data_IF_029339805929
#
_entry.id   IF_029339805929
#
_cell.length_a   1.000
_cell.length_b   1.000
_cell.length_c   1.000
_cell.angle_alpha   90.00
_cell.angle_beta   90.00
_cell.angle_gamma   90.00
#
_symmetry.space_group_name_H-M   'P 1'
#
loop_
_entity.id
_entity.type
_entity.pdbx_description
1 polymer ?
#
# COMPACT_ATOMS: atom_id res chain seq x y z
N UNK A 1 -23.45 87.52 4.75
CA UNK A 1 -23.77 87.19 3.27
C UNK A 1 -24.52 86.61 3.69
N UNK A 2 -26.06 86.77 3.52
CA UNK A 2 -27.61 85.95 3.41
C UNK A 2 -27.23 84.40 4.20
N UNK A 3 -28.14 84.62 5.21
CA UNK A 3 -29.09 84.13 5.22
C UNK A 3 -29.65 82.70 5.84
N UNK A 4 -29.87 81.88 7.04
CA UNK A 4 -31.05 81.34 7.34
C UNK A 4 -32.04 80.24 6.54
N UNK A 5 -32.84 79.75 7.35
CA UNK A 5 -32.64 78.32 8.42
C UNK A 5 -33.85 77.13 7.99
N UNK A 6 -33.92 76.35 9.05
CA UNK A 6 -35.39 75.86 9.43
C UNK A 6 -35.15 74.75 8.81
N UNK A 7 -34.74 73.22 9.45
CA UNK A 7 -35.85 72.45 10.52
C UNK A 7 -36.54 71.59 9.47
N UNK A 8 -36.38 70.13 10.33
CA UNK A 8 -37.87 69.08 10.08
C UNK A 8 -37.59 67.72 9.39
N UNK A 9 -37.23 66.79 9.58
CA UNK A 9 -38.16 65.30 9.39
C UNK A 9 -38.41 64.77 8.45
N UNK A 10 -37.76 63.22 7.95
CA UNK A 10 -38.39 62.34 6.85
C UNK A 10 -37.80 61.48 6.31
N UNK A 11 -37.53 59.95 6.68
CA UNK A 11 -37.91 59.04 5.91
C UNK A 11 -36.53 58.23 5.48
N UNK A 12 -36.54 56.91 6.09
CA UNK A 12 -36.33 55.67 5.65
C UNK A 12 -36.62 55.31 3.98
N UNK A 13 -35.28 55.38 3.59
CA UNK A 13 -35.32 54.46 2.30
C UNK A 13 -34.02 53.92 1.98
N UNK A 14 -34.47 52.35 2.27
CA UNK A 14 -33.90 51.04 2.15
C UNK A 14 -33.16 51.22 0.28
N UNK A 15 -32.15 50.87 -0.24
CA UNK A 15 -32.13 50.31 -1.16
C UNK A 15 -31.83 48.59 -1.28
N UNK A 16 -32.23 47.98 -2.17
CA UNK A 16 -32.10 46.64 -2.01
C UNK A 16 -31.13 46.37 -2.64
N UNK A 17 -29.79 46.55 -2.39
CA UNK A 17 -28.93 45.74 -2.80
C UNK A 17 -29.16 44.40 -3.62
N UNK A 18 -29.77 44.28 -5.08
CA UNK A 18 -29.51 42.76 -5.30
C UNK A 18 -27.90 42.52 -5.57
N UNK A 19 -27.43 41.44 -4.65
CA UNK A 19 -26.59 41.06 -4.65
C UNK A 19 -26.94 39.59 -5.86
N UNK A 20 -26.32 39.71 -6.79
CA UNK A 20 -26.51 38.62 -7.98
C UNK A 20 -25.21 37.78 -7.30
N UNK A 21 -25.45 36.92 -6.23
CA UNK A 21 -24.34 36.05 -6.23
C UNK A 21 -23.95 35.37 -7.76
N UNK A 22 -23.01 35.28 -8.48
CA UNK A 22 -22.38 35.17 -9.52
C UNK A 22 -22.02 33.04 -9.21
N UNK A 23 -22.76 32.37 -8.89
CA UNK A 23 -22.05 30.94 -9.05
C UNK A 23 -21.38 30.96 -10.19
N UNK A 24 -19.85 31.05 -10.69
CA UNK A 24 -19.47 30.40 -11.32
C UNK A 24 -17.97 30.42 -11.24
N UNK A 25 -17.48 29.82 -10.26
CA UNK A 25 -16.08 29.37 -9.42
C UNK A 25 -16.06 28.22 -8.84
N UNK A 26 -16.68 27.46 -8.55
CA UNK A 26 -16.36 26.24 -7.43
C UNK A 26 -16.34 24.84 -8.66
N UNK A 27 -16.86 25.11 -9.74
CA UNK A 27 -16.75 23.69 -10.53
C UNK A 27 -15.60 23.07 -10.09
N UNK A 28 -14.33 23.49 -10.44
CA UNK A 28 -13.19 23.03 -10.64
C UNK A 28 -12.23 22.60 -9.17
N UNK A 29 -12.45 22.67 -8.31
CA UNK A 29 -12.77 22.16 -7.07
C UNK A 29 -12.99 20.93 -6.34
N UNK A 30 -14.69 20.83 -6.70
CA UNK A 30 -15.30 19.49 -6.63
C UNK A 30 -15.69 19.51 -5.32
N UNK A 31 -16.43 18.18 -4.67
CA UNK A 31 -16.96 17.71 -3.48
C UNK A 31 -16.14 17.51 -2.81
N UNK A 32 -16.02 18.24 -1.52
CA UNK A 32 -15.03 18.23 -0.19
C UNK A 32 -15.99 17.01 0.82
N UNK A 33 -15.27 16.11 0.92
CA UNK A 33 -15.48 15.23 2.41
C UNK A 33 -14.26 15.15 3.23
N UNK A 34 -14.74 15.59 4.21
CA UNK A 34 -13.84 15.80 5.30
C UNK A 34 -14.33 14.67 6.57
N UNK A 35 -13.01 14.09 6.46
CA UNK A 35 -13.03 12.59 7.36
C UNK A 35 -12.85 13.09 8.69
N UNK A 36 -14.17 12.95 10.29
CA UNK A 36 -13.59 13.62 11.11
C UNK A 36 -12.70 12.42 12.23
N UNK A 37 -11.98 12.15 12.76
CA UNK A 37 -10.86 11.47 13.22
C UNK A 37 -11.25 10.84 14.72
N UNK A 38 -12.89 11.72 15.49
CA UNK A 38 -13.84 11.73 16.20
C UNK A 38 -14.33 10.38 16.18
N UNK A 39 -14.67 9.86 15.21
CA UNK A 39 -15.78 9.28 14.54
C UNK A 39 -15.22 7.58 14.42
N UNK A 40 -15.55 6.55 14.60
CA UNK A 40 -15.28 5.49 14.17
C UNK A 40 -15.47 5.46 12.59
N UNK A 41 -17.03 5.85 12.07
CA UNK A 41 -16.90 5.63 10.70
C UNK A 41 -17.20 7.53 10.30
N UNK A 42 -16.52 7.71 9.49
CA UNK A 42 -17.04 9.38 9.24
C UNK A 42 -17.07 9.65 7.34
N UNK A 43 -17.47 10.21 6.70
CA UNK A 43 -17.90 10.45 5.31
C UNK A 43 -19.20 11.88 5.22
N UNK A 44 -19.78 11.28 3.95
CA UNK A 44 -20.85 12.14 3.48
C UNK A 44 -21.56 11.69 2.24
N UNK A 45 -23.02 11.46 2.20
CA UNK A 45 -23.79 11.05 0.79
C UNK A 45 -23.68 12.44 0.07
N UNK A 46 -23.57 12.37 -1.14
CA UNK A 46 -23.78 12.94 -1.73
C UNK A 46 -24.73 12.99 -2.72
N UNK A 47 -25.85 13.87 -3.22
CA UNK A 47 -26.35 13.38 -4.95
C UNK A 47 -25.72 13.28 -6.01
N UNK A 48 -25.80 12.75 -6.76
CA UNK A 48 -24.88 12.30 -8.26
C UNK A 48 -25.90 13.67 -8.89
N UNK A 49 -26.87 13.80 -9.28
CA UNK A 49 -27.33 14.95 -9.77
C UNK A 49 -26.75 16.55 -9.57
N UNK A 50 -25.92 16.64 -8.22
CA UNK A 50 -25.24 18.14 -8.02
C UNK A 50 -23.92 17.68 -8.39
N UNK A 51 -23.11 16.72 -8.57
CA UNK A 51 -21.85 15.99 -9.07
C UNK A 51 -21.51 15.84 -10.40
N UNK A 52 -22.90 15.33 -11.52
CA UNK A 52 -22.96 14.96 -12.48
C UNK A 52 -24.22 15.26 -13.25
N UNK A 53 -24.93 16.40 -13.16
CA UNK A 53 -26.40 16.51 -13.88
C UNK A 53 -26.47 15.62 -14.83
N UNK A 54 -27.80 14.85 -14.92
CA UNK A 54 -28.58 14.47 -16.15
C UNK A 54 -27.35 12.35 -16.35
N UNK A 55 -27.05 12.26 -15.23
CA UNK A 55 -26.74 10.80 -15.16
C UNK A 55 -27.33 9.80 -14.77
N UNK A 56 -27.67 8.82 -15.57
CA UNK A 56 -28.93 7.95 -15.22
C UNK A 56 -28.56 7.59 -14.51
N UNK A 57 -30.05 7.33 -13.41
CA UNK A 57 -30.47 6.58 -12.54
C UNK A 57 -30.52 4.67 -12.70
N UNK A 58 -30.21 4.32 -13.99
CA UNK A 58 -30.20 2.80 -14.07
C UNK A 58 -29.09 2.44 -14.92
N UNK A 59 -28.09 1.83 -14.25
CA UNK A 59 -26.65 1.65 -14.65
C UNK A 59 -26.43 0.59 -15.43
N UNK A 60 -27.81 -0.32 -16.10
CA UNK A 60 -27.80 -1.89 -16.33
C UNK A 60 -26.54 -2.03 -17.82
N UNK A 61 -27.02 -0.59 -18.36
CA UNK A 61 -26.21 -0.42 -19.78
C UNK A 61 -24.51 0.17 -20.27
N UNK A 62 -23.84 0.18 -18.52
CA UNK A 62 -22.85 0.41 -18.48
C UNK A 62 -21.72 -0.58 -17.81
N UNK A 63 -20.36 -0.62 -17.72
CA UNK A 63 -19.36 -1.28 -17.61
C UNK A 63 -18.43 -0.39 -16.39
N UNK A 64 -18.35 0.38 -16.09
CA UNK A 64 -17.84 1.23 -14.80
C UNK A 64 -18.51 2.43 -14.58
N UNK A 65 -18.19 2.72 -13.45
CA UNK A 65 -18.30 4.21 -12.83
C UNK A 65 -16.62 4.46 -12.85
N UNK A 66 -16.45 6.26 -13.07
CA UNK A 66 -15.09 6.58 -13.31
C UNK A 66 -15.58 7.63 -12.18
N UNK A 67 -14.39 7.69 -11.11
CA UNK A 67 -14.63 8.96 -10.26
C UNK A 67 -13.29 9.97 -10.84
N UNK A 68 -13.29 10.70 -10.62
CA UNK A 68 -12.36 11.96 -10.93
C UNK A 68 -11.87 12.45 -9.29
N UNK A 69 -11.03 11.65 -8.53
CA UNK A 69 -11.03 12.21 -7.10
C UNK A 69 -9.72 12.54 -6.51
N UNK A 70 -8.84 13.61 -5.30
CA UNK A 70 -7.64 13.37 -4.60
C UNK A 70 -8.52 13.37 -2.97
N UNK A 71 -7.19 12.76 -2.60
CA UNK A 71 -7.24 12.11 -1.18
C UNK A 71 -6.47 12.31 -0.33
N UNK A 72 -6.41 13.17 0.31
CA UNK A 72 -4.62 13.41 1.33
C UNK A 72 -4.26 12.33 2.05
N UNK A 73 -4.66 10.83 1.95
CA UNK A 73 -4.18 9.86 2.53
C UNK A 73 -4.16 8.66 2.21
N UNK A 74 -3.06 7.99 2.04
CA UNK A 74 -3.26 5.97 1.48
C UNK A 74 -4.11 5.23 2.41
N UNK A 75 -5.10 5.85 3.31
CA UNK A 75 -5.50 5.19 4.19
C UNK A 75 -7.30 4.68 3.42
N UNK A 76 -7.56 3.52 3.68
CA UNK A 76 -8.62 2.68 3.04
C UNK A 76 -9.86 3.77 3.28
N UNK A 77 -10.92 3.64 2.14
CA UNK A 77 -11.81 4.93 2.20
C UNK A 77 -13.29 3.89 1.64
N UNK A 78 -14.14 3.97 1.87
CA UNK A 78 -15.26 3.12 1.21
C UNK A 78 -16.01 3.98 -0.16
N UNK A 79 -16.22 3.81 -1.09
CA UNK A 79 -16.94 4.28 -2.17
C UNK A 79 -18.39 3.42 -2.30
N UNK A 80 -19.63 3.55 -1.85
CA UNK A 80 -20.84 3.11 -2.43
C UNK A 80 -21.71 4.06 -2.90
N UNK A 81 -22.57 3.18 -2.92
CA UNK A 81 -23.69 3.53 -4.34
C UNK A 81 -25.24 3.34 -3.59
N UNK A 82 -26.37 4.10 -3.46
CA UNK A 82 -27.67 4.05 -3.07
C UNK A 82 -28.66 3.90 -3.88
N UNK A 83 -29.01 2.25 -3.91
CA UNK A 83 -30.08 1.77 -5.18
C UNK A 83 -31.03 1.83 -4.34
N UNK A 84 -32.05 1.03 -5.32
CA UNK A 84 -33.70 0.98 -4.69
C UNK A 84 -33.27 -0.40 -3.88
N UNK A 85 -32.14 -1.01 -3.39
CA UNK A 85 -32.10 -1.94 -3.07
C UNK A 85 -31.25 -2.19 -1.51
N UNK A 86 -31.05 -0.45 -1.42
CA UNK A 86 -30.38 0.08 -0.07
C UNK A 86 -28.90 0.22 -0.49
N UNK A 87 -27.89 0.91 0.12
CA UNK A 87 -26.09 0.94 -0.01
C UNK A 87 -25.67 0.13 -0.24
N UNK A 88 -24.78 -0.25 -1.35
CA UNK A 88 -23.85 -0.70 -1.82
C UNK A 88 -22.37 -0.09 -2.28
N UNK A 89 -21.47 -1.20 -1.31
CA UNK A 89 -19.96 -0.40 -1.24
C UNK A 89 -18.65 -1.25 -1.59
N UNK A 90 -17.53 -0.48 -2.34
CA UNK A 90 -16.52 -1.32 -2.26
C UNK A 90 -15.93 -0.39 -1.02
N UNK A 91 -14.69 -1.08 -1.02
CA UNK A 91 -13.41 -0.27 -0.06
C UNK A 91 -12.14 -0.04 -1.42
N UNK A 92 -12.12 1.33 -1.45
CA UNK A 92 -10.84 1.37 -2.59
C UNK A 92 -9.71 2.36 -1.67
N UNK A 93 -8.85 2.05 -2.16
CA UNK A 93 -7.45 2.75 -1.33
C UNK A 93 -6.54 3.64 -2.90
N UNK A 94 -6.43 4.64 -2.19
CA UNK A 94 -5.30 5.42 -4.11
C UNK A 94 -3.71 5.58 -3.74
N UNK A 95 -3.64 5.23 -4.65
CA UNK A 95 -1.99 5.22 -4.74
C UNK A 95 -1.16 5.99 -5.09
N UNK A 96 -2.29 7.52 -5.25
CA UNK A 96 -1.83 8.62 -5.24
C UNK A 96 -1.90 9.80 -4.11
N UNK A 97 -2.16 9.78 -3.12
CA UNK A 97 -2.51 10.84 -1.97
C UNK A 97 -2.25 12.33 -2.43
N UNK A 98 -2.64 12.93 -2.21
CA UNK A 98 -2.13 14.30 -2.64
C UNK A 98 -2.42 14.48 -4.52
N UNK A 99 -2.38 13.70 -5.13
CA UNK A 99 -2.41 13.75 -6.37
C UNK A 99 -4.15 13.63 -7.18
N UNK A 100 -4.57 14.30 -7.98
CA UNK A 100 -5.66 14.12 -8.41
C UNK A 100 -5.61 13.06 -9.45
N UNK A 101 -6.23 11.54 -9.66
CA UNK A 101 -6.33 10.66 -10.24
C UNK A 101 -7.78 10.29 -11.04
N UNK A 102 -7.67 9.87 -11.62
CA UNK A 102 -9.24 9.37 -12.47
C UNK A 102 -8.86 7.61 -12.07
N UNK A 103 -9.85 6.93 -11.55
CA UNK A 103 -10.52 5.47 -10.99
C UNK A 103 -11.68 5.17 -11.81
N UNK A 104 -11.03 4.26 -12.63
CA UNK A 104 -12.09 3.57 -13.57
C UNK A 104 -12.77 2.06 -12.71
N UNK A 105 -14.05 2.22 -11.84
CA UNK A 105 -14.10 0.78 -11.14
C UNK A 105 -15.08 0.01 -12.18
N UNK A 106 -14.80 -1.14 -12.27
CA UNK A 106 -16.18 -1.84 -13.01
C UNK A 106 -17.00 -2.49 -12.11
N UNK A 107 -18.36 -1.92 -12.29
CA UNK A 107 -19.79 -1.99 -11.99
C UNK A 107 -20.08 -3.39 -11.86
N UNK A 108 -19.54 -4.49 -12.54
CA UNK A 108 -19.54 -5.79 -11.92
C UNK A 108 -19.07 -5.92 -10.77
N UNK A 109 -18.17 -5.36 -9.79
CA UNK A 109 -17.54 -5.23 -8.44
C UNK A 109 -18.54 -5.17 -7.89
N UNK A 110 -19.78 -4.46 -8.01
CA UNK A 110 -20.81 -4.00 -7.24
C UNK A 110 -21.90 -5.09 -7.64
N UNK A 111 -22.17 -5.44 -8.65
CA UNK A 111 -23.29 -6.59 -9.00
C UNK A 111 -23.16 -8.28 -8.64
N UNK A 112 -21.99 -8.05 -8.89
CA UNK A 112 -21.87 -10.04 -8.92
C UNK A 112 -20.37 -10.36 -7.89
N UNK A 113 -20.91 -11.53 -7.15
CA UNK A 113 -19.65 -12.16 -6.56
C UNK A 113 -18.11 -12.24 -7.10
N UNK A 114 -17.03 -12.27 -6.44
CA UNK A 114 -15.98 -12.38 -7.29
C UNK A 114 -15.58 -13.63 -8.03
N UNK A 115 -14.84 -13.22 -9.00
CA UNK A 115 -13.93 -14.82 -9.95
C UNK A 115 -13.60 -15.10 -9.01
N UNK A 116 -13.70 -16.72 -9.18
CA UNK A 116 -12.49 -17.55 -7.92
C UNK A 116 -10.93 -17.48 -8.82
N UNK A 117 -10.36 -17.08 -7.85
CA UNK A 117 -8.16 -17.26 -7.84
C UNK A 117 -8.16 -17.83 -6.87
N UNK A 118 -6.40 -18.43 -7.44
CA UNK A 118 -5.34 -19.27 -6.86
C UNK A 118 -5.88 -19.31 -5.10
N UNK A 119 -6.13 -17.73 -4.53
CA UNK A 119 -6.24 -17.63 -3.09
C UNK A 119 -7.42 -16.55 -2.48
N UNK A 120 -7.66 -16.74 -1.30
CA UNK A 120 -8.24 -15.13 -1.31
C UNK A 120 -8.00 -13.81 -1.29
N UNK A 121 -6.82 -13.55 -1.37
CA UNK A 121 -6.57 -12.23 -1.26
C UNK A 121 -6.72 -11.87 -3.49
N UNK A 122 -6.25 -12.77 -3.50
CA UNK A 122 -6.58 -12.65 -5.66
C UNK A 122 -7.77 -12.73 -5.74
N UNK A 123 -9.40 -13.24 -5.20
CA UNK A 123 -10.09 -12.92 -5.05
C UNK A 123 -10.64 -11.46 -4.80
N UNK A 124 -10.69 -11.25 -3.71
CA UNK A 124 -10.85 -9.69 -3.27
C UNK A 124 -10.44 -8.66 -3.55
N UNK A 125 -9.08 -8.34 -3.69
CA UNK A 125 -8.24 -7.95 -4.08
C UNK A 125 -8.04 -7.24 -6.01
N UNK A 126 -8.76 -6.30 -5.79
CA UNK A 126 -8.71 -5.89 -7.13
C UNK A 126 -7.58 -5.09 -7.71
N UNK A 127 -6.13 -5.15 -8.17
CA UNK A 127 -5.44 -4.14 -8.38
C UNK A 127 -6.08 -3.38 -9.85
N UNK A 128 -5.89 -1.79 -9.87
CA UNK A 128 -5.85 -1.10 -10.67
C UNK A 128 -4.55 -0.25 -10.82
N UNK A 129 -4.21 1.04 -11.70
CA UNK A 129 -3.68 1.45 -11.56
C UNK A 129 -3.14 2.99 -10.92
N UNK A 130 -4.07 3.34 -10.90
CA UNK A 130 -4.08 4.59 -9.64
C UNK A 130 -4.47 4.12 -7.99
N UNK A 131 -5.00 3.13 -7.92
CA UNK A 131 -5.92 2.60 -6.76
C UNK A 131 -5.50 0.60 -6.96
N UNK A 132 -6.95 0.44 -5.47
CA UNK A 132 -6.99 -0.73 -5.50
C UNK A 132 -8.30 -0.98 -5.22
N UNK A 133 -8.95 -1.87 -5.17
CA UNK A 133 -10.07 -2.11 -4.79
C UNK A 133 -10.48 -3.36 -4.28
N UNK A 134 -10.30 -3.36 -3.02
CA UNK A 134 -11.40 -4.42 -2.16
C UNK A 134 -12.81 -4.89 -2.12
N UNK A 135 -13.44 -6.09 -2.33
CA UNK A 135 -14.52 -6.11 -3.01
C UNK A 135 -15.24 -6.90 -1.72
N UNK A 136 -15.48 -5.64 -1.10
CA UNK A 136 -16.73 -5.84 0.42
C UNK A 136 -17.88 -5.46 0.24
N UNK A 137 -18.33 -5.60 1.19
CA UNK A 137 -20.08 -5.24 0.68
C UNK A 137 -21.57 -6.23 0.28
N UNK A 138 -22.30 -5.46 -0.53
CA UNK A 138 -23.81 -7.13 -0.87
C UNK A 138 -23.57 -6.70 -2.14
N UNK A 139 -23.76 -7.30 -2.88
CA UNK A 139 -24.11 -7.14 -4.52
C UNK A 139 -25.58 -7.13 -4.91
N UNK A 140 -25.80 -6.08 -5.53
CA UNK A 140 -26.91 -5.49 -5.83
C UNK A 140 -26.99 -5.38 -7.26
N UNK A 141 -28.23 -4.95 -8.29
CA UNK A 141 -28.09 -4.24 -9.43
C UNK A 141 -28.09 -2.97 -8.60
N UNK A 142 -27.82 -2.09 -9.47
CA UNK A 142 -27.58 -0.75 -9.63
C UNK A 142 -28.59 0.10 -10.61
N UNK A 143 -29.81 -0.08 -10.20
CA UNK A 143 -30.80 1.01 -10.70
C UNK A 143 -31.74 2.01 -9.39
N UNK A 144 -32.40 2.96 -9.41
CA UNK A 144 -32.43 4.10 -8.96
C UNK A 144 -31.26 4.55 -8.08
N UNK A 145 -30.20 4.60 -9.73
CA UNK A 145 -28.77 4.79 -8.63
C UNK A 145 -28.94 6.40 -8.09
N UNK A 146 -29.53 7.34 -7.02
CA UNK A 146 -29.45 8.44 -6.64
C UNK A 146 -28.13 9.66 -6.18
N UNK A 147 -27.46 8.64 -5.36
CA UNK A 147 -26.05 9.03 -4.79
C UNK A 147 -25.21 8.42 -4.43
N UNK A 148 -24.17 8.95 -3.88
CA UNK A 148 -22.44 8.42 -3.80
C UNK A 148 -22.27 8.58 -2.37
N UNK A 149 -22.21 7.22 -1.80
CA UNK A 149 -21.48 7.54 -0.02
C UNK A 149 -20.04 7.02 -0.14
N UNK A 150 -19.10 8.83 0.34
CA UNK A 150 -17.71 8.25 0.50
C UNK A 150 -17.86 8.33 2.24
N UNK A 151 -16.98 7.31 2.36
CA UNK A 151 -16.85 7.08 3.79
C UNK A 151 -15.45 6.52 3.95
N UNK A 152 -15.08 7.18 5.55
CA UNK A 152 -13.94 5.75 6.00
C UNK A 152 -14.14 5.50 7.28
N UNK A 153 -13.43 4.53 7.61
CA UNK A 153 -13.22 3.63 9.07
C UNK A 153 -12.13 4.24 9.84
N UNK A 154 -12.09 4.62 11.25
CA UNK A 154 -11.04 5.03 11.70
C UNK A 154 -10.45 5.82 11.06
N UNK A 155 -10.87 6.87 10.45
CA UNK A 155 -9.98 7.97 9.62
C UNK A 155 -8.61 8.63 10.69
N UNK A 156 -7.17 8.84 10.38
CA UNK A 156 -5.79 8.82 11.05
C UNK A 156 -6.13 10.44 10.46
N UNK A 157 -6.02 11.70 11.34
CA UNK A 157 -5.64 13.12 11.22
C UNK A 157 -6.34 13.92 10.20
N UNK A 158 -7.71 13.61 10.57
CA UNK A 158 -8.68 14.49 9.51
C UNK A 158 -8.69 14.16 8.05
N UNK A 159 -8.59 13.43 7.42
CA UNK A 159 -7.98 13.29 6.09
C UNK A 159 -9.11 14.60 4.98
N UNK A 160 -8.77 14.74 3.95
CA UNK A 160 -10.04 14.79 2.78
C UNK A 160 -10.02 14.39 1.83
N UNK A 161 -11.19 13.96 1.17
CA UNK A 161 -11.18 13.60 -0.23
C UNK A 161 -12.22 14.65 -0.80
N UNK A 162 -11.52 15.63 -1.70
CA UNK A 162 -12.22 16.03 -3.29
C UNK A 162 -12.64 15.33 -4.33
N UNK A 163 -14.04 15.06 -4.61
CA UNK A 163 -14.63 14.55 -5.81
C UNK A 163 -15.31 15.10 -6.90
N UNK A 164 -14.37 15.51 -7.80
CA UNK A 164 -14.87 16.69 -8.88
C UNK A 164 -15.80 15.55 -9.78
N UNK A 165 -15.90 14.49 -10.41
CA UNK A 165 -16.84 13.87 -11.31
C UNK A 165 -17.60 12.73 -10.61
N UNK A 166 -18.65 12.60 -11.15
CA UNK A 166 -18.81 10.80 -11.36
C UNK A 166 -19.59 10.66 -12.59
N UNK A 167 -18.88 9.33 -13.50
CA UNK A 167 -19.71 9.22 -15.24
C UNK A 167 -19.29 7.79 -15.41
N UNK A 168 -20.34 7.24 -16.08
CA UNK A 168 -20.44 6.29 -16.43
C UNK A 168 -19.82 5.63 -17.72
N UNK A 169 -19.12 4.55 -18.26
CA UNK A 169 -18.47 4.10 -18.91
C UNK A 169 -19.11 2.48 -19.42
N UNK A 170 -19.20 2.04 -20.80
CA UNK A 170 -19.57 0.96 -21.41
C UNK A 170 -18.40 0.03 -21.81
N UNK A 171 -17.41 1.15 -21.98
CA UNK A 171 -15.64 0.31 -21.50
C UNK A 171 -14.87 0.60 -21.01
N UNK A 172 -13.96 -0.18 -20.89
CA UNK A 172 -12.43 0.39 -19.52
C UNK A 172 -12.06 1.31 -20.35
N UNK A 173 -12.12 2.72 -19.40
CA UNK A 173 -11.68 3.86 -20.21
C UNK A 173 -10.21 4.10 -19.45
N UNK A 174 -9.66 3.17 -18.59
CA UNK A 174 -8.59 3.04 -17.85
C UNK A 174 -8.43 3.75 -16.68
N UNK A 175 -7.42 3.57 -15.89
CA UNK A 175 -6.89 4.66 -14.89
C UNK A 175 -6.16 6.25 -15.44
N UNK A 176 -6.38 6.50 -14.93
CA UNK A 176 -5.35 8.10 -15.45
C UNK A 176 -4.98 9.16 -14.16
N UNK A 177 -3.67 8.71 -13.75
CA UNK A 177 -2.85 10.25 -13.24
C UNK A 177 -3.01 11.26 -13.41
N UNK A 178 -3.49 12.22 -12.82
CA UNK A 178 -4.03 13.70 -13.59
C UNK A 178 -3.07 14.80 -13.02
N UNK A 179 -2.30 14.60 -11.82
CA UNK A 179 -1.46 15.28 -11.13
C UNK A 179 -0.33 15.58 -12.40
N UNK A 180 0.42 17.15 -12.04
CA UNK A 180 1.26 17.60 -12.75
C UNK A 180 2.88 16.94 -12.05
N UNK A 181 3.29 16.82 -10.68
CA UNK A 181 3.76 16.68 -10.03
C UNK A 181 4.15 14.82 -10.17
N UNK A 182 4.56 14.03 -10.88
CA UNK A 182 5.21 12.63 -10.69
C UNK A 182 4.73 12.26 -8.75
N UNK A 183 4.09 11.02 -8.71
CA UNK A 183 4.00 10.07 -7.34
C UNK A 183 5.45 9.75 -6.55
N UNK A 184 6.07 9.45 -7.25
CA UNK A 184 7.73 8.81 -7.37
C UNK A 184 8.68 9.02 -7.87
N UNK A 185 9.59 9.69 -6.70
CA UNK A 185 11.01 10.57 -7.45
C UNK A 185 11.94 9.75 -7.21
N UNK A 186 12.98 10.57 -7.62
CA UNK A 186 14.26 9.62 -8.35
C UNK A 186 14.99 8.52 -7.68
N UNK A 187 14.72 8.78 -6.05
CA UNK A 187 14.79 7.38 -5.13
C UNK A 187 13.81 6.63 -5.03
N UNK A 188 12.66 6.53 -5.56
CA UNK A 188 11.57 5.00 -5.70
C UNK A 188 10.71 5.77 -4.35
N UNK A 189 10.70 6.52 -3.50
CA UNK A 189 10.15 7.41 -2.38
C UNK A 189 8.98 8.20 -2.93
N UNK A 190 7.78 8.25 -2.31
CA UNK A 190 7.05 9.23 -2.43
C UNK A 190 6.89 10.47 -2.47
N UNK A 191 6.64 11.03 -3.40
CA UNK A 191 6.95 12.45 -4.22
C UNK A 191 6.50 13.36 -3.21
N UNK A 192 4.68 13.42 -3.35
CA UNK A 192 3.58 14.62 -3.14
C UNK A 192 3.61 14.78 -1.68
N UNK A 193 4.24 14.50 -0.77
CA UNK A 193 4.32 14.69 0.76
C UNK A 193 5.95 14.50 1.25
N UNK A 194 5.91 14.80 2.40
CA UNK A 194 6.57 14.70 3.58
C UNK A 194 6.74 13.90 4.59
N UNK A 195 8.00 13.81 5.61
CA UNK A 195 7.95 12.93 6.43
C UNK A 195 9.44 12.96 6.71
N UNK A 196 9.58 12.60 8.12
CA UNK A 196 10.76 12.17 8.96
C UNK A 196 11.88 11.27 8.60
N UNK A 197 13.01 11.92 7.37
CA UNK A 197 13.55 10.68 7.05
C UNK A 197 13.99 10.49 5.56
N UNK A 198 12.37 11.62 5.36
CA UNK A 198 12.84 11.83 3.29
C UNK A 198 13.92 12.33 2.86
N UNK A 199 14.74 11.68 1.99
CA UNK A 199 15.82 11.98 1.31
C UNK A 199 15.66 12.64 0.03
N UNK A 200 16.32 13.73 -0.06
CA UNK A 200 15.57 14.88 -1.03
C UNK A 200 17.52 14.68 -1.95
N UNK A 201 18.36 14.52 -1.64
CA UNK A 201 20.13 14.29 -2.32
C UNK A 201 20.55 13.11 -2.13
N UNK A 202 21.70 12.93 -2.82
CA UNK A 202 22.28 11.85 -3.05
C UNK A 202 23.57 12.06 -1.84
N UNK A 203 23.57 13.90 -1.70
CA UNK A 203 24.29 13.91 -1.05
C UNK A 203 24.02 13.55 0.91
N UNK A 204 22.91 13.87 0.99
CA UNK A 204 22.46 13.16 2.06
C UNK A 204 22.61 11.75 2.35
N UNK A 205 22.16 10.86 1.04
CA UNK A 205 22.49 9.32 1.54
C UNK A 205 23.41 8.95 1.84
N UNK A 206 24.69 9.71 1.31
CA UNK A 206 26.11 9.47 1.40
C UNK A 206 26.02 9.58 3.09
N UNK A 207 25.80 10.39 3.22
CA UNK A 207 26.22 11.40 4.84
C UNK A 207 25.41 10.31 5.74
N UNK A 208 24.06 9.96 5.70
CA UNK A 208 23.33 9.00 6.25
C UNK A 208 24.40 7.46 6.04
N UNK A 209 24.61 6.88 5.02
CA UNK A 209 25.25 5.87 4.54
C UNK A 209 26.75 6.32 5.68
N UNK A 210 27.40 6.74 5.69
CA UNK A 210 29.00 6.81 6.72
C UNK A 210 28.50 6.90 7.96
N UNK A 211 27.25 7.62 8.43
CA UNK A 211 26.85 7.97 9.84
C UNK A 211 26.51 6.46 10.51
N UNK A 212 25.69 5.50 9.37
CA UNK A 212 25.59 3.64 9.45
C UNK A 212 26.80 3.30 9.36
N UNK A 213 27.59 3.53 8.97
CA UNK A 213 29.07 2.81 8.95
C UNK A 213 29.94 2.97 10.04
N UNK A 214 29.29 3.94 10.54
CA UNK A 214 30.38 4.55 12.05
C UNK A 214 30.00 3.54 13.60
N UNK A 215 28.51 3.30 13.05
CA UNK A 215 28.00 2.52 14.15
C UNK A 215 28.95 1.14 14.71
N UNK A 216 28.83 1.15 15.82
CA UNK A 216 29.58 -0.19 16.44
C UNK A 216 28.75 -1.27 16.40
N UNK A 217 29.04 -3.11 16.09
CA UNK A 217 27.89 -3.90 15.81
C UNK A 217 28.80 -4.86 17.19
N UNK A 218 28.11 -4.39 18.10
CA UNK A 218 28.08 -5.36 19.30
C UNK A 218 27.80 -6.57 19.23
N UNK A 219 28.09 -7.54 18.66
CA UNK A 219 27.52 -8.84 19.16
C UNK A 219 27.03 -9.35 20.91
N UNK A 220 28.06 -9.21 21.49
CA UNK A 220 28.31 -9.90 22.37
C UNK A 220 27.19 -9.11 23.86
N UNK A 221 26.88 -7.83 23.62
CA UNK A 221 26.36 -7.46 24.37
C UNK A 221 24.86 -8.26 24.63
N UNK A 222 24.28 -8.98 23.73
CA UNK A 222 22.75 -9.85 23.42
C UNK A 222 23.15 -11.06 24.38
N UNK A 223 24.44 -11.64 24.44
CA UNK A 223 24.64 -12.44 25.46
C UNK A 223 24.11 -13.78 24.67
N UNK A 224 24.30 -13.88 23.13
CA UNK A 224 24.02 -14.74 22.68
C UNK A 224 24.86 -15.72 21.60
N UNK A 225 24.81 -17.00 22.30
CA UNK A 225 25.71 -18.68 21.34
C UNK A 225 25.79 -18.14 20.11
N UNK A 226 26.78 -19.32 19.39
CA UNK A 226 27.16 -18.76 18.25
C UNK A 226 25.53 -19.20 17.03
N UNK A 227 24.43 -19.98 17.56
CA UNK A 227 23.06 -20.07 17.27
C UNK A 227 22.58 -19.24 17.26
N UNK A 228 22.44 -18.49 18.45
CA UNK A 228 21.57 -16.96 19.17
C UNK A 228 20.94 -17.69 20.08
N UNK A 229 21.18 -18.44 20.79
CA UNK A 229 20.58 -18.96 22.15
C UNK A 229 20.91 -18.13 23.29
N UNK A 230 20.29 -17.85 24.26
CA UNK A 230 20.87 -17.19 25.24
C UNK A 230 22.19 -17.69 26.29
N UNK A 231 22.89 -17.76 26.56
CA UNK A 231 24.38 -17.89 26.66
C UNK A 231 23.86 -18.11 28.58
N UNK A 232 23.14 -17.61 29.08
CA UNK A 232 22.66 -17.46 30.46
C UNK A 232 21.71 -18.67 30.83
N UNK A 233 21.45 -19.40 29.34
CA UNK A 233 19.63 -19.90 30.11
C UNK A 233 20.51 -21.52 29.29
N UNK A 234 21.32 -21.92 29.84
CA UNK A 234 21.89 -23.49 29.00
C UNK A 234 21.42 -24.89 30.14
N UNK A 235 20.69 -25.50 29.19
CA UNK A 235 19.74 -26.66 29.81
C UNK A 235 20.41 -28.13 29.51
N UNK A 236 21.20 -28.24 28.30
CA UNK A 236 21.84 -29.34 28.62
C UNK A 236 23.14 -29.33 27.72
N UNK A 237 23.57 -30.40 26.89
CA UNK A 237 25.14 -30.53 26.23
C UNK A 237 24.33 -30.11 24.66
N UNK A 238 23.35 -30.02 24.45
CA UNK A 238 23.14 -30.09 22.94
C UNK A 238 22.87 -31.45 22.28
N UNK A 239 22.07 -30.98 20.78
CA UNK A 239 22.07 -32.10 19.84
C UNK A 239 22.98 -31.91 19.09
N UNK A 240 23.01 -31.10 18.63
CA UNK A 240 23.39 -30.55 16.92
C UNK A 240 22.86 -30.44 16.21
N UNK A 241 21.05 -29.71 16.69
CA UNK A 241 19.95 -29.52 16.10
C UNK A 241 19.16 -28.75 17.07
N UNK A 242 18.73 -27.45 15.85
CA UNK A 242 17.32 -26.96 17.12
C UNK A 242 16.20 -27.94 16.92
N UNK A 243 15.62 -27.70 18.55
CA UNK A 243 14.77 -28.68 19.03
C UNK A 243 13.83 -27.67 19.74
N UNK A 244 12.58 -28.72 20.14
CA UNK A 244 11.88 -27.76 21.51
C UNK A 244 11.99 -28.41 22.42
N UNK A 245 11.44 -27.79 23.22
CA UNK A 245 11.55 -28.12 24.87
C UNK A 245 10.40 -27.61 25.95
N UNK A 246 10.20 -27.62 26.41
CA UNK A 246 8.93 -27.58 27.65
C UNK A 246 9.64 -27.46 29.15
N UNK A 247 10.61 -25.96 29.05
CA UNK A 247 10.97 -26.06 30.40
C UNK A 247 10.21 -25.16 31.71
N UNK A 248 9.61 -25.46 32.38
CA UNK A 248 9.09 -24.58 33.87
C UNK A 248 7.81 -24.72 33.01
N UNK A 249 7.32 -25.22 32.20
CA UNK A 249 5.85 -25.08 31.83
C UNK A 249 5.72 -24.19 30.68
N UNK A 250 6.36 -23.53 30.21
CA UNK A 250 6.28 -23.05 29.16
C UNK A 250 7.63 -23.42 27.73
N UNK A 251 7.08 -23.57 26.79
CA UNK A 251 7.84 -24.06 25.23
C UNK A 251 9.00 -22.92 25.20
N UNK A 252 10.07 -23.95 24.52
CA UNK A 252 10.86 -22.83 24.01
C UNK A 252 11.35 -23.77 22.99
N UNK A 253 12.13 -23.00 22.01
CA UNK A 253 12.95 -23.64 21.25
C UNK A 253 14.50 -23.83 21.82
N UNK A 254 15.42 -24.68 21.39
CA UNK A 254 16.77 -25.05 22.18
C UNK A 254 17.56 -24.85 20.90
N UNK A 255 18.55 -24.17 21.19
CA UNK A 255 19.68 -24.11 20.41
C UNK A 255 20.69 -25.53 19.53
N UNK A 256 21.37 -25.68 19.10
CA UNK A 256 22.12 -26.98 18.70
C UNK A 256 23.11 -27.12 20.12
N UNK A 257 23.65 -26.07 20.67
CA UNK A 257 24.52 -25.82 21.78
C UNK A 257 23.75 -26.66 23.54
N UNK A 258 22.76 -26.73 23.35
CA UNK A 258 21.74 -26.91 24.61
C UNK A 258 21.33 -25.42 24.91
N UNK A 259 21.16 -24.25 24.63
CA UNK A 259 20.82 -23.00 25.10
C UNK A 259 19.64 -22.73 24.82
N UNK A 260 18.67 -22.18 25.52
CA UNK A 260 17.16 -21.37 25.35
C UNK A 260 17.29 -20.43 24.62
N UNK A 261 16.08 -20.09 22.73
CA UNK A 261 16.20 -19.79 21.94
C UNK A 261 14.62 -19.22 21.79
N UNK A 262 14.82 -17.91 21.38
CA UNK A 262 13.46 -17.19 20.93
C UNK A 262 14.09 -16.96 19.83
N UNK A 263 13.57 -17.34 18.84
CA UNK A 263 13.64 -16.86 17.01
C UNK A 263 12.83 -15.54 16.69
N UNK A 264 14.11 -14.68 16.45
CA UNK A 264 13.50 -12.91 16.32
C UNK A 264 14.16 -12.68 15.31
N UNK A 265 13.63 -12.50 14.94
CA UNK A 265 13.73 -12.32 12.98
C UNK A 265 12.64 -11.49 11.90
N UNK A 266 13.34 -10.80 10.76
CA UNK A 266 12.65 -10.22 9.79
C UNK A 266 12.18 -11.04 8.86
N UNK A 267 11.30 -10.92 8.29
CA UNK A 267 10.78 -11.92 6.67
C UNK A 267 11.01 -11.24 5.33
N UNK A 268 11.21 -11.92 4.62
CA UNK A 268 11.72 -10.98 3.14
C UNK A 268 12.97 -10.68 3.00
N UNK A 269 13.53 -10.83 3.38
CA UNK A 269 15.47 -10.36 4.19
C UNK A 269 15.89 -10.77 2.58
N UNK A 270 15.81 -10.01 1.84
CA UNK A 270 16.84 -9.93 0.70
C UNK A 270 17.52 -8.54 -0.13
N UNK A 271 18.78 -8.43 -0.62
CA UNK A 271 19.20 -7.57 -1.07
C UNK A 271 18.26 -6.80 -2.10
N UNK A 272 17.88 -5.38 -2.30
CA UNK A 272 17.38 -4.55 -3.34
C UNK A 272 15.98 -4.79 -3.30
N UNK A 273 15.04 -5.61 -2.41
CA UNK A 273 13.96 -5.38 -2.37
C UNK A 273 13.12 -4.39 -2.10
N UNK A 274 11.94 -4.74 -2.98
CA UNK A 274 11.29 -3.66 -2.93
C UNK A 274 11.84 -2.38 -4.19
N UNK A 275 10.63 -1.43 -4.28
CA UNK A 275 10.63 -0.62 -5.58
C UNK A 275 10.49 -0.81 -6.75
N UNK A 276 10.10 -2.06 -7.09
CA UNK A 276 9.96 -2.94 -8.58
C UNK A 276 8.65 -2.14 -9.12
N UNK A 277 9.13 -1.93 -10.60
CA UNK A 277 8.20 -0.71 -11.17
C UNK A 277 7.25 -1.66 -12.07
N UNK A 278 5.97 -2.52 -11.42
CA UNK A 278 5.63 -3.27 -12.69
C UNK A 278 4.00 -2.42 -13.65
N UNK A 279 3.80 -2.84 -14.48
CA UNK A 279 2.68 -2.39 -15.65
C UNK A 279 3.11 -1.22 -15.82
N UNK A 280 4.08 -0.76 -16.05
CA UNK A 280 5.26 0.54 -16.67
C UNK A 280 3.97 1.55 -17.72
N UNK A 281 3.81 0.25 -18.45
CA UNK A 281 2.70 0.81 -19.37
C UNK A 281 1.76 1.61 -19.35
N UNK A 282 0.80 1.53 -18.12
CA UNK A 282 -0.35 1.72 -17.65
C UNK A 282 0.38 3.12 -16.99
N UNK A 283 0.91 3.62 -16.59
CA UNK A 283 1.59 4.33 -15.23
C UNK A 283 2.59 4.65 -15.24
N UNK A 284 3.29 4.97 -16.27
CA UNK A 284 4.47 6.21 -16.69
C UNK A 284 4.62 6.98 -16.15
N UNK A 285 3.72 8.15 -16.32
CA UNK A 285 3.54 9.69 -15.48
C UNK A 285 3.42 9.53 -13.73
N UNK A 286 3.25 8.42 -13.05
CA UNK A 286 3.43 8.25 -11.89
C UNK A 286 5.14 8.50 -11.42
N UNK A 287 5.92 8.10 -12.45
CA UNK A 287 6.91 8.62 -11.73
C UNK A 287 8.36 9.64 -12.82
N UNK A 288 8.96 10.35 -12.12
CA UNK A 288 9.50 11.35 -12.68
C UNK A 288 10.88 11.01 -13.02
N UNK A 289 11.30 9.49 -12.62
CA UNK A 289 12.87 8.65 -13.28
C UNK A 289 12.45 7.55 -13.37
N UNK A 290 13.28 6.72 -13.82
CA UNK A 290 13.05 4.88 -13.93
C UNK A 290 14.64 4.69 -13.20
N UNK A 291 14.69 3.84 -12.95
CA UNK A 291 15.81 2.54 -12.75
C UNK A 291 16.23 2.65 -14.16
N UNK A 292 17.63 2.37 -14.48
CA UNK A 292 18.34 1.66 -15.00
C UNK A 292 17.64 0.31 -15.36
N UNK A 293 17.88 -0.04 -17.08
CA UNK A 293 17.53 -0.93 -17.82
C UNK A 293 18.73 -2.75 -17.23
N UNK A 294 19.73 -2.21 -16.86
CA UNK A 294 20.89 -3.19 -16.33
C UNK A 294 20.03 -3.21 -14.95
N UNK A 295 19.45 -2.12 -13.98
CA UNK A 295 19.60 -2.66 -12.65
C UNK A 295 18.36 -3.65 -12.56
N UNK A 296 17.40 -4.02 -13.66
CA UNK A 296 15.85 -4.45 -13.37
C UNK A 296 16.13 -5.79 -12.59
N UNK A 297 15.00 -5.98 -11.65
CA UNK A 297 15.06 -7.02 -10.85
C UNK A 297 14.31 -8.25 -11.96
N UNK A 298 14.39 -9.21 -11.57
CA UNK A 298 14.09 -10.57 -12.29
C UNK A 298 12.37 -11.20 -11.04
N UNK A 299 11.41 -10.88 -11.87
CA UNK A 299 10.36 -11.63 -10.44
C UNK A 299 9.95 -12.24 -11.73
N UNK A 300 9.79 -13.68 -11.94
CA UNK A 300 9.14 -14.95 -12.34
C UNK A 300 9.53 -14.33 -14.06
N UNK A 301 8.72 -14.56 -14.99
CA UNK A 301 9.17 -14.16 -16.67
C UNK A 301 10.12 -13.04 -16.55
N UNK A 302 9.62 -11.72 -15.83
CA UNK A 302 9.78 -10.38 -16.30
C UNK A 302 10.74 -9.69 -15.89
N UNK A 303 11.36 -8.52 -16.33
CA UNK A 303 12.23 -7.74 -15.98
C UNK A 303 11.53 -6.70 -15.74
N UNK A 304 11.49 -5.85 -14.48
CA UNK A 304 11.10 -4.79 -14.64
C UNK A 304 12.29 -3.71 -13.66
N UNK A 305 11.84 -2.53 -14.26
CA UNK A 305 12.73 -1.60 -13.28
C UNK A 305 12.81 -1.60 -11.66
N UNK A 306 14.20 -1.19 -11.15
CA UNK A 306 13.81 -1.58 -9.59
C UNK A 306 14.43 -0.54 -8.81
N UNK A 307 13.73 0.43 -7.63
CA UNK A 307 14.68 1.17 -7.35
C UNK A 307 15.39 0.64 -5.85
N UNK A 308 15.16 -0.29 -5.66
CA UNK A 308 15.97 -1.28 -4.79
C UNK A 308 16.95 -1.25 -4.88
N UNK A 309 17.31 -2.08 -6.11
CA UNK A 309 18.87 -2.57 -6.94
C UNK A 309 19.43 -1.22 -7.15
N UNK A 310 18.97 -0.22 -7.49
CA UNK A 310 19.45 1.00 -7.96
C UNK A 310 20.10 1.68 -6.71
N UNK A 311 19.29 2.06 -6.03
CA UNK A 311 19.85 2.64 -4.53
C UNK A 311 20.68 2.06 -3.82
N UNK A 312 20.55 0.66 -4.35
CA UNK A 312 21.88 -0.04 -3.50
C UNK A 312 23.05 0.03 -4.33
N UNK A 313 22.80 -0.06 -6.02
CA UNK A 313 24.16 0.29 -6.89
C UNK A 313 24.76 1.37 -6.44
N UNK A 314 23.91 2.59 -5.89
CA UNK A 314 24.44 4.05 -5.76
C UNK A 314 24.82 4.05 -4.40
N UNK A 315 24.48 3.51 -3.59
CA UNK A 315 25.71 3.37 -2.25
C UNK A 315 27.04 2.68 -2.68
N UNK A 316 27.02 1.25 -3.29
CA UNK A 316 27.81 0.54 -3.03
C UNK A 316 28.49 0.23 -4.28
N UNK A 317 28.19 0.49 -5.72
CA UNK A 317 28.70 0.51 -7.05
C UNK A 317 28.18 -0.84 -7.36
N UNK A 318 29.53 -1.00 -8.29
CA UNK A 318 29.28 -3.02 -9.05
C UNK A 318 28.84 -3.81 -8.01
N UNK A 319 29.72 -4.10 -7.01
CA UNK A 319 29.30 -5.18 -5.81
C UNK A 319 28.15 -5.02 -4.73
N UNK A 320 27.34 -4.01 -5.20
CA UNK A 320 25.98 -3.93 -4.45
C UNK A 320 25.44 -4.77 -4.25
N UNK A 321 25.23 -6.31 -4.26
CA UNK A 321 24.64 -7.24 -3.90
C UNK A 321 25.25 -8.02 -2.88
N UNK A 322 26.58 -8.06 -3.11
CA UNK A 322 27.48 -8.96 -2.05
C UNK A 322 27.64 -7.67 -0.56
N UNK A 323 28.10 -6.61 -0.66
CA UNK A 323 27.93 -5.51 -0.11
C UNK A 323 26.60 -5.20 1.25
N UNK A 324 25.84 -5.15 0.06
CA UNK A 324 24.17 -4.93 0.59
C UNK A 324 24.19 -6.40 1.59
N UNK A 325 24.30 -7.64 1.02
CA UNK A 325 24.33 -9.00 1.91
C UNK A 325 25.01 -8.90 3.27
N UNK A 326 26.58 -8.50 3.31
CA UNK A 326 26.99 -8.26 4.64
C UNK A 326 26.54 -7.64 5.38
N UNK A 327 26.31 -6.16 4.60
CA UNK A 327 25.62 -4.86 5.44
C UNK A 327 24.06 -5.65 6.23
N UNK A 328 23.44 -6.59 5.55
CA UNK A 328 22.38 -6.91 6.33
C UNK A 328 22.64 -7.94 7.80
N UNK A 329 23.87 -8.44 7.14
CA UNK A 329 24.24 -9.21 8.77
C UNK A 329 25.00 -8.35 9.69
N UNK A 330 25.72 -7.49 9.59
CA UNK A 330 26.02 -6.34 10.11
C UNK A 330 24.55 -5.34 11.26
N UNK A 331 23.53 -5.17 10.36
CA UNK A 331 22.36 -5.05 11.00
C UNK A 331 21.74 -5.64 11.40
N UNK A 332 21.91 -7.00 11.31
CA UNK A 332 21.26 -7.81 12.66
C UNK A 332 21.85 -8.29 13.74
N UNK A 333 23.83 -7.88 13.53
CA UNK A 333 24.00 -7.48 14.62
C UNK A 333 23.87 -6.66 15.58
N UNK A 334 23.52 -5.24 15.04
CA UNK A 334 23.22 -4.39 15.68
C UNK A 334 21.89 -4.39 16.14
N UNK A 335 20.64 -4.70 15.80
CA UNK A 335 19.58 -4.93 16.44
C UNK A 335 19.11 -5.93 16.89
N UNK A 336 20.29 -6.88 17.59
CA UNK A 336 19.84 -7.98 18.31
C UNK A 336 19.17 -9.04 17.59
N UNK A 337 19.22 -9.47 16.22
CA UNK A 337 18.56 -9.80 15.45
C UNK A 337 19.37 -11.77 15.56
N UNK A 338 18.73 -12.46 16.36
CA UNK A 338 18.91 -14.09 15.69
C UNK A 338 18.90 -14.62 14.68
N UNK A 339 17.51 -14.60 13.95
CA UNK A 339 16.76 -15.21 12.77
C UNK A 339 17.07 -14.42 11.67
N UNK A 340 17.06 -15.42 10.47
CA UNK A 340 16.81 -14.89 8.64
C UNK A 340 15.45 -15.53 8.69
N UNK A 341 14.07 -14.98 9.11
CA UNK A 341 13.17 -15.28 9.28
C UNK A 341 12.70 -15.70 8.01
N UNK A 342 11.59 -15.85 7.48
CA UNK A 342 10.86 -16.68 6.54
C UNK A 342 10.64 -16.00 5.12
N UNK A 343 11.17 -16.44 3.91
CA UNK A 343 10.84 -15.86 2.93
C UNK A 343 12.04 -15.47 2.14
N UNK A 344 13.28 -14.93 3.36
CA UNK A 344 14.59 -14.68 3.05
C UNK A 344 15.08 -15.07 1.87
N UNK A 345 15.98 -14.33 1.17
CA UNK A 345 16.59 -14.82 -0.17
C UNK A 345 17.82 -15.89 0.38
N UNK A 346 18.13 -16.72 -0.89
CA UNK A 346 19.03 -17.74 -0.28
C UNK A 346 20.80 -16.78 -0.11
N UNK A 347 21.06 -16.05 -0.77
CA UNK A 347 22.42 -15.38 -0.81
C UNK A 347 22.60 -14.78 0.55
N UNK A 348 21.14 -14.67 1.77
CA UNK A 348 21.83 -14.06 2.89
C UNK A 348 21.50 -15.44 4.02
N UNK A 349 20.90 -16.51 3.53
CA UNK A 349 21.39 -17.64 4.74
C UNK A 349 22.42 -18.62 4.30
N UNK A 350 22.62 -18.93 3.05
CA UNK A 350 23.61 -18.98 3.24
C UNK A 350 25.20 -18.98 3.19
N UNK A 351 25.36 -17.67 4.10
CA UNK A 351 26.97 -16.72 4.75
C UNK A 351 26.57 -17.64 6.25
N UNK A 352 25.62 -18.63 6.35
CA UNK A 352 25.68 -19.51 7.78
C UNK A 352 25.73 -18.49 9.00
N UNK A 353 25.91 -17.39 8.97
CA UNK A 353 26.06 -16.52 10.19
C UNK A 353 25.02 -16.63 10.88
N UNK A 354 23.91 -16.69 11.12
CA UNK A 354 22.70 -16.81 11.81
C UNK A 354 21.56 -17.67 11.87
N UNK A 355 20.93 -18.54 12.68
CA UNK A 355 20.19 -19.05 12.27
C UNK A 355 19.19 -19.02 11.45
N UNK A 356 18.49 -19.68 10.16
CA UNK A 356 17.26 -19.25 9.78
C UNK A 356 16.18 -19.93 9.43
N UNK A 357 15.29 -19.71 8.57
CA UNK A 357 14.14 -20.60 8.43
C UNK A 357 13.94 -21.28 6.75
N UNK A 358 14.06 -22.11 6.95
CA UNK A 358 14.22 -22.76 5.26
C UNK A 358 12.32 -22.94 5.07
N UNK A 359 11.35 -22.74 3.92
CA UNK A 359 10.45 -22.78 3.33
C UNK A 359 10.22 -24.40 2.84
N UNK A 360 9.28 -25.22 3.10
CA UNK A 360 8.89 -26.37 2.69
C UNK A 360 8.09 -25.86 1.21
N UNK A 361 8.34 -26.09 0.07
CA UNK A 361 8.37 -26.81 -1.05
C UNK A 361 7.47 -27.28 -2.22
N UNK A 362 6.99 -27.40 -2.70
CA UNK A 362 6.63 -28.39 -3.52
C UNK A 362 5.70 -30.09 -3.36
N UNK A 363 4.99 -29.49 -2.23
CA UNK A 363 4.35 -30.27 -1.76
C UNK A 363 2.63 -31.12 -2.70
N UNK A 364 2.77 -30.40 -3.37
CA UNK A 364 1.67 -30.43 -4.80
C UNK A 364 0.60 -30.42 -4.13
N UNK A 365 -0.32 -28.68 -5.00
CA UNK A 365 -1.56 -28.26 -4.87
C UNK A 365 -2.40 -28.45 -5.80
N UNK A 366 -3.43 -29.10 -6.57
CA UNK A 366 -4.38 -28.78 -6.60
C UNK A 366 -4.52 -28.08 -7.69
N UNK A 367 -4.41 -28.05 -8.84
CA UNK A 367 -4.99 -26.90 -9.79
C UNK A 367 -6.21 -26.12 -10.04
N UNK A 368 -6.70 -26.36 -9.16
CA UNK A 368 -8.49 -26.01 -8.76
C UNK A 368 -8.43 -24.54 -7.97
N UNK A 369 -9.54 -23.92 -8.02
CA UNK A 369 -9.89 -23.08 -6.94
C UNK A 369 -9.31 -23.51 -5.87
N UNK A 370 -8.92 -22.62 -5.20
CA UNK A 370 -8.21 -22.98 -3.55
C UNK A 370 -8.21 -24.14 -3.80
N UNK A 371 -7.04 -24.64 -4.44
CA UNK A 371 -6.90 -26.31 -4.58
C UNK A 371 -6.25 -26.89 -3.25
N UNK A 372 -6.15 -27.37 -2.99
CA UNK A 372 -5.37 -28.44 -1.37
C UNK A 372 -4.35 -29.23 -2.19
N UNK A 373 -3.62 -30.13 -1.24
CA UNK A 373 -2.75 -30.86 -1.23
C UNK A 373 -3.56 -32.08 -1.22
N UNK A 374 -3.57 -32.78 -2.31
CA UNK A 374 -4.10 -34.04 -2.09
C UNK A 374 -3.62 -34.75 -0.89
N UNK A 375 -4.08 -35.05 0.06
CA UNK A 375 -2.83 -35.73 0.96
C UNK A 375 -3.02 -37.44 1.08
N UNK A 376 -3.94 -38.03 0.13
CA UNK A 376 -4.09 -39.39 0.03
C UNK A 376 -3.44 -39.49 -1.09
N UNK A 377 -3.37 -39.00 -2.26
CA UNK A 377 -2.64 -39.11 -3.61
C UNK A 377 -1.21 -39.79 -2.94
N UNK A 378 -0.61 -40.95 -3.68
CA UNK A 378 0.68 -41.39 -3.43
C UNK A 378 1.29 -40.64 -4.25
N UNK A 379 1.03 -39.72 -5.50
CA UNK A 379 2.23 -39.22 -6.03
C UNK A 379 3.27 -38.33 -5.41
N UNK A 380 3.76 -37.87 -4.03
CA UNK A 380 4.52 -37.55 -3.45
C UNK A 380 5.78 -38.11 -3.53
N UNK A 381 6.22 -38.01 -4.96
CA UNK A 381 7.07 -38.70 -5.62
C UNK A 381 8.05 -37.93 -6.93
N UNK A 382 9.36 -37.32 -6.10
CA UNK A 382 9.95 -36.53 -7.47
C UNK A 382 9.13 -35.75 -7.96
N UNK A 383 10.46 -34.31 -7.28
CA UNK A 383 10.38 -33.42 -7.90
C UNK A 383 11.12 -33.05 -9.43
N UNK A 384 10.69 -33.00 -10.23
CA UNK A 384 11.31 -32.83 -12.00
C UNK A 384 10.59 -30.98 -11.31
N UNK A 385 12.07 -30.37 -12.02
CA UNK A 385 12.18 -28.67 -12.17
C UNK A 385 11.57 -28.66 -14.00
N UNK A 386 10.46 -28.24 -14.15
CA UNK A 386 10.06 -28.04 -15.37
C UNK A 386 8.72 -27.34 -15.87
N UNK A 387 8.92 -25.89 -15.93
CA UNK A 387 8.14 -25.31 -17.02
C UNK A 387 8.35 -23.20 -16.39
#
# INVERSE_FOLDING_TARGET
MKVSAIVAIGGLLIPLLFCAVSCSGDQEEGFTVRFDSRHEVSGMKIALEDISPGLPADWDGYEYVVLEFMITTPQRFQVGFITDEGYNELRVMSYTPYGWNQLAIPLRFYREPPAARSDLAATFNQPRYTGWINLTGHRTPLKGVDSIGIRMHAPIGNPVLKLRSVTLAKEDPGDRYLGEVPVVDAFGQYNLGDWEGKVYSIEQLKEEWDAEEALPADREQYGYSAFGGFLNARIDQGTGFFRTEKVEGRWWFVDPEGYLFLSHGVNCVAPGGGGNVYRLEDRRNLYRELPPEELASGYGRRKVPSFGNWNLSRRYGEDYRQKSVDNIITRMDRWGLNTIANWSSREVYDRNRKAFTLQMRGIGIEGGLMGLADVTHLALSNGSTAR
#
